data_IF_815286618423
#
_entry.id   IF_815286618423
#
_cell.length_a   1.000
_cell.length_b   1.000
_cell.length_c   1.000
_cell.angle_alpha   90.00
_cell.angle_beta   90.00
_cell.angle_gamma   90.00
#
_symmetry.space_group_name_H-M   'P 1'
#
loop_
_entity.id
_entity.type
_entity.pdbx_description
1 polymer ?
#
# COMPACT_ATOMS: atom_id res chain seq x y z
N UNK A 1 6.45 5.68 10.51
CA UNK A 1 7.96 5.24 11.40
C UNK A 1 8.50 6.57 12.29
N UNK A 2 7.94 7.66 12.06
CA UNK A 2 8.61 8.72 12.83
C UNK A 2 7.66 8.90 14.23
N UNK A 3 6.70 8.38 14.79
CA UNK A 3 6.19 7.69 16.00
C UNK A 3 6.33 6.97 16.76
N UNK A 4 7.23 5.83 16.13
CA UNK A 4 8.45 4.95 17.11
C UNK A 4 9.78 5.95 17.35
N UNK A 5 10.45 6.59 16.59
CA UNK A 5 11.29 7.70 17.19
C UNK A 5 11.27 8.37 18.42
N UNK A 6 9.54 8.91 18.76
CA UNK A 6 9.47 10.36 19.10
C UNK A 6 8.51 9.75 20.96
N UNK A 7 8.86 8.03 21.22
CA UNK A 7 8.13 7.77 22.07
C UNK A 7 9.30 7.20 23.02
N UNK A 8 9.75 8.12 24.16
CA UNK A 8 10.20 8.08 24.77
C UNK A 8 11.17 6.48 25.65
N UNK A 9 10.59 5.47 25.53
CA UNK A 9 11.60 4.06 25.80
C UNK A 9 10.68 2.92 24.90
N UNK A 10 11.81 1.92 24.55
CA UNK A 10 11.74 1.03 23.27
C UNK A 10 10.11 -0.15 24.22
N UNK A 11 9.78 0.11 25.32
CA UNK A 11 9.05 -1.03 25.86
C UNK A 11 7.53 -0.05 25.90
N UNK A 12 7.84 1.95 25.35
CA UNK A 12 6.90 2.06 24.99
C UNK A 12 6.38 1.95 23.58
N UNK A 13 6.84 1.94 22.80
CA UNK A 13 6.89 1.42 21.34
C UNK A 13 6.65 -0.38 21.05
N UNK A 14 6.87 -1.16 22.04
CA UNK A 14 6.45 -2.42 21.85
C UNK A 14 5.13 -2.28 22.58
N UNK A 15 4.66 -1.55 23.81
CA UNK A 15 3.01 -1.43 24.10
C UNK A 15 2.08 -1.01 23.17
N UNK A 16 2.33 0.69 22.74
CA UNK A 16 1.99 0.79 21.56
C UNK A 16 1.51 0.08 20.29
N UNK A 17 2.44 -1.01 19.95
CA UNK A 17 2.12 -2.31 19.08
C UNK A 17 1.08 -2.97 19.05
N UNK A 18 1.90 -3.61 20.47
CA UNK A 18 0.59 -4.37 21.18
C UNK A 18 -1.10 -3.46 20.91
N UNK A 19 -1.01 -2.33 21.66
CA UNK A 19 -2.42 -2.00 21.78
C UNK A 19 -2.82 -1.42 20.16
N UNK A 20 -2.01 -1.58 19.45
CA UNK A 20 -2.73 -0.95 17.83
C UNK A 20 -3.16 -2.15 17.60
N UNK A 21 -2.33 -3.47 17.74
CA UNK A 21 -2.62 -4.50 16.86
C UNK A 21 -4.16 -5.06 17.44
N UNK A 22 -3.67 -5.07 18.67
CA UNK A 22 -5.45 -5.72 19.53
C UNK A 22 -6.30 -4.73 19.18
N UNK A 23 -6.34 -3.64 19.09
CA UNK A 23 -7.31 -2.91 18.53
C UNK A 23 -7.56 -2.85 17.06
N UNK A 24 -6.95 -2.99 16.44
CA UNK A 24 -7.01 -3.62 14.96
C UNK A 24 -7.65 -5.23 15.10
N UNK A 25 -7.45 -5.93 15.50
CA UNK A 25 -8.06 -7.02 15.70
C UNK A 25 -9.42 -7.08 15.80
N UNK A 26 -9.51 -6.70 16.95
CA UNK A 26 -11.05 -6.25 18.08
C UNK A 26 -11.79 -5.49 16.92
N UNK A 27 -11.52 -4.57 15.96
CA UNK A 27 -12.44 -4.24 15.08
C UNK A 27 -12.44 -5.57 13.82
N UNK A 28 -11.66 -5.93 13.61
CA UNK A 28 -12.37 -6.50 12.46
C UNK A 28 -13.19 -7.89 13.04
N UNK A 29 -13.05 -8.07 14.22
CA UNK A 29 -14.24 -9.21 14.61
C UNK A 29 -15.60 -8.27 14.98
N UNK A 30 -15.68 -6.98 15.29
CA UNK A 30 -16.34 -5.97 15.14
C UNK A 30 -17.39 -6.41 13.87
N UNK A 31 -16.16 -5.78 12.60
CA UNK A 31 -16.86 -5.87 10.92
C UNK A 31 -17.67 -7.16 10.76
N UNK A 32 -16.64 -8.21 11.14
CA UNK A 32 -17.44 -9.78 11.34
C UNK A 32 -19.07 -9.51 11.30
N UNK A 33 -19.17 -8.97 12.68
CA UNK A 33 -20.73 -9.23 13.22
C UNK A 33 -21.25 -8.02 12.78
N UNK A 34 -20.70 -6.56 11.66
CA UNK A 34 -21.58 -6.33 11.59
C UNK A 34 -22.33 -6.63 10.14
N UNK A 35 -21.04 -7.14 9.40
CA UNK A 35 -21.58 -7.95 7.89
C UNK A 35 -22.19 -8.87 8.18
N UNK A 36 -22.37 -10.23 9.04
CA UNK A 36 -23.54 -11.18 9.47
C UNK A 36 -25.00 -10.54 9.70
N UNK A 37 -24.59 -9.39 10.75
CA UNK A 37 -26.36 -8.41 11.02
C UNK A 37 -26.82 -8.00 10.13
N UNK A 38 -26.12 -7.07 8.87
CA UNK A 38 -26.54 -6.82 7.73
C UNK A 38 -27.07 -8.40 7.02
N UNK A 39 -26.32 -9.23 6.69
CA UNK A 39 -26.95 -10.11 5.97
C UNK A 39 -28.01 -10.92 6.76
N UNK A 40 -28.38 -10.93 8.06
CA UNK A 40 -29.54 -11.66 8.37
C UNK A 40 -30.41 -10.94 7.94
N UNK A 41 -30.07 -9.29 8.37
CA UNK A 41 -31.53 -8.66 8.21
C UNK A 41 -31.99 -8.21 6.83
N UNK A 42 -31.18 -8.92 5.51
CA UNK A 42 -32.14 -8.91 4.16
C UNK A 42 -31.71 -7.16 3.88
N UNK A 43 -30.69 -6.99 4.64
CA UNK A 43 -30.44 -5.15 4.32
C UNK A 43 -28.85 -5.46 3.44
N UNK A 44 -28.51 -6.16 3.20
CA UNK A 44 -27.20 -5.65 2.34
C UNK A 44 -27.49 -6.25 0.84
N UNK A 45 -26.94 -5.03 0.23
CA UNK A 45 -27.09 -5.17 -1.77
C UNK A 45 -26.03 -5.95 -1.96
N UNK A 46 -26.47 -7.21 -2.60
CA UNK A 46 -25.26 -8.33 -2.77
C UNK A 46 -24.73 -7.47 -4.68
N UNK A 47 -25.23 -6.32 -5.19
CA UNK A 47 -24.05 -5.70 -6.32
C UNK A 47 -23.76 -4.43 -5.27
N UNK A 48 -23.70 -4.12 -4.31
CA UNK A 48 -22.78 -2.92 -3.51
C UNK A 48 -22.54 -3.51 -2.12
N UNK A 49 -21.39 -4.67 -2.08
CA UNK A 49 -21.52 -4.76 -0.70
C UNK A 49 -20.07 -4.49 0.39
N UNK A 50 -19.84 -2.92 -0.34
CA UNK A 50 -19.24 -2.34 0.80
C UNK A 50 -19.99 -1.54 1.98
N UNK A 51 -21.56 -1.42 1.73
CA UNK A 51 -22.34 -0.50 2.91
C UNK A 51 -23.03 -1.11 3.92
N UNK A 52 -22.63 -2.48 4.34
CA UNK A 52 -22.87 -3.17 5.15
C UNK A 52 -23.43 -2.13 6.21
N UNK A 53 -22.54 -1.84 6.84
CA UNK A 53 -22.59 -0.82 8.33
C UNK A 53 -23.75 0.47 7.92
N UNK A 54 -23.62 1.47 7.33
CA UNK A 54 -24.39 2.31 7.11
C UNK A 54 -25.95 1.70 6.79
N UNK A 55 -26.07 0.25 6.00
CA UNK A 55 -27.43 -0.47 5.71
C UNK A 55 -27.90 -0.54 6.76
N UNK A 56 -27.61 -1.55 7.42
CA UNK A 56 -27.53 -2.18 8.45
C UNK A 56 -28.43 -0.73 10.08
N UNK A 57 -27.77 0.17 9.71
CA UNK A 57 -27.99 1.40 10.62
C UNK A 57 -29.49 1.94 9.82
N UNK A 58 -29.10 1.94 8.59
CA UNK A 58 -30.84 2.27 8.03
C UNK A 58 -31.65 1.47 8.62
N UNK A 59 -31.96 0.44 8.72
CA UNK A 59 -32.42 -0.84 9.30
C UNK A 59 -33.26 -0.08 10.87
N UNK A 60 -32.29 0.62 11.51
CA UNK A 60 -32.78 0.94 12.99
C UNK A 60 -33.27 2.32 13.07
N UNK A 61 -33.32 3.26 11.38
CA UNK A 61 -33.64 4.59 11.81
C UNK A 61 -32.70 5.35 10.50
N UNK A 62 -33.36 6.61 10.22
CA UNK A 62 -32.58 7.63 9.69
C UNK A 62 -31.43 8.16 10.41
N UNK A 63 -31.84 8.19 11.51
CA UNK A 63 -30.76 9.19 12.34
C UNK A 63 -29.48 8.43 12.66
N UNK A 64 -30.00 7.09 12.69
CA UNK A 64 -28.24 6.04 13.02
C UNK A 64 -27.71 6.11 11.54
N UNK A 65 -28.47 5.63 10.24
CA UNK A 65 -27.52 5.58 9.37
C UNK A 65 -27.00 7.46 9.05
N UNK A 66 -27.61 8.25 9.42
CA UNK A 66 -26.55 9.73 9.18
C UNK A 66 -25.74 9.86 10.21
N UNK A 67 -25.74 9.00 11.61
CA UNK A 67 -24.67 9.69 11.84
C UNK A 67 -23.61 8.36 11.76
N UNK A 68 -23.58 7.16 11.53
CA UNK A 68 -22.89 6.44 11.03
C UNK A 68 -22.17 6.58 9.62
N UNK A 69 -22.70 7.45 9.20
CA UNK A 69 -22.84 7.29 7.24
C UNK A 69 -21.33 8.94 7.14
N UNK A 70 -22.29 10.25 7.96
CA UNK A 70 -21.06 11.06 8.50
C UNK A 70 -20.03 10.90 9.38
N UNK A 71 -19.55 9.42 10.36
CA UNK A 71 -18.81 9.51 10.55
C UNK A 71 -17.82 9.09 10.05
N UNK A 72 -18.09 8.17 9.25
CA UNK A 72 -17.51 7.14 7.88
C UNK A 72 -17.07 7.76 6.95
N UNK A 73 -17.77 8.56 6.34
CA UNK A 73 -17.26 9.90 5.83
C UNK A 73 -15.78 11.07 6.01
N UNK A 74 -16.48 10.98 7.45
CA UNK A 74 -15.00 11.96 8.39
C UNK A 74 -13.82 11.33 8.52
N UNK A 75 -13.85 10.08 8.65
CA UNK A 75 -13.07 9.07 8.90
C UNK A 75 -12.07 8.84 7.73
N UNK A 76 -12.65 8.39 6.63
CA UNK A 76 -12.47 8.45 4.93
C UNK A 76 -11.49 9.65 4.25
N UNK A 77 -12.19 10.80 4.46
CA UNK A 77 -11.15 12.29 4.70
C UNK A 77 -9.95 12.50 5.48
N UNK A 78 -10.31 11.92 6.92
CA UNK A 78 -9.05 12.12 7.77
C UNK A 78 -7.93 10.93 7.43
N UNK A 79 -7.90 9.80 6.39
CA UNK A 79 -7.11 9.07 6.08
C UNK A 79 -6.62 9.77 4.65
N UNK A 80 -7.43 9.55 3.98
CA UNK A 80 -6.98 10.11 2.70
C UNK A 80 -6.23 11.33 2.84
N UNK A 81 -6.32 12.61 3.25
CA UNK A 81 -5.68 13.71 3.86
C UNK A 81 -4.38 13.03 4.62
N UNK A 82 -4.49 12.44 5.34
CA UNK A 82 -3.27 11.95 6.10
C UNK A 82 -2.36 10.84 4.94
N UNK A 83 -2.97 9.90 3.99
CA UNK A 83 -1.84 9.81 2.39
C UNK A 83 -1.35 10.41 1.81
N UNK A 84 -2.30 11.33 1.29
CA UNK A 84 -2.06 12.38 0.54
C UNK A 84 -0.74 13.65 0.99
N UNK A 85 -0.38 13.76 2.61
CA UNK A 85 0.18 14.77 2.77
C UNK A 85 1.55 13.34 3.08
N UNK A 86 1.27 12.50 3.68
CA UNK A 86 2.74 11.24 3.49
C UNK A 86 3.04 11.29 2.16
N UNK A 87 2.32 11.05 0.94
CA UNK A 87 2.69 10.92 -0.42
C UNK A 87 3.77 12.32 -0.82
N UNK A 88 2.68 13.01 -0.69
CA UNK A 88 3.67 14.28 -1.32
C UNK A 88 4.68 14.51 -0.39
N UNK A 89 4.89 14.53 0.68
CA UNK A 89 6.12 14.63 1.70
C UNK A 89 7.39 14.00 1.12
N UNK A 90 6.97 12.50 0.56
CA UNK A 90 7.92 11.52 0.02
C UNK A 90 8.12 11.98 -1.13
N UNK A 91 7.43 12.56 -2.19
CA UNK A 91 7.44 13.63 -3.37
C UNK A 91 8.60 14.53 -3.66
N UNK A 92 8.50 15.56 -2.16
CA UNK A 92 9.17 16.77 -2.46
C UNK A 92 10.29 16.52 -1.62
N UNK A 93 10.35 15.61 -0.90
CA UNK A 93 11.69 14.95 0.06
C UNK A 93 13.07 14.15 -0.86
N UNK A 94 12.07 13.19 -1.37
CA UNK A 94 12.89 11.55 -1.45
C UNK A 94 13.03 12.11 -3.40
N UNK A 95 11.51 12.61 -3.68
CA UNK A 95 12.25 12.79 -5.26
C UNK A 95 12.65 14.21 -5.68
N UNK A 96 12.30 15.09 -5.38
CA UNK A 96 12.47 16.58 -5.93
C UNK A 96 13.86 17.10 -5.06
N UNK A 97 14.32 17.10 -4.09
CA UNK A 97 15.11 17.93 -3.05
C UNK A 97 16.43 16.06 -3.31
N UNK A 98 15.83 15.07 -2.79
CA UNK A 98 17.19 13.83 -2.74
C UNK A 98 17.93 13.43 -4.20
N UNK A 99 16.49 13.13 -4.85
CA UNK A 99 17.22 12.78 -6.36
C UNK A 99 17.13 13.56 -7.62
N UNK A 100 16.40 14.55 -7.50
CA UNK A 100 16.91 15.72 -8.94
C UNK A 100 17.17 16.80 -8.34
N UNK A 101 17.65 16.77 -6.75
CA UNK A 101 19.26 17.29 -6.33
C UNK A 101 18.63 19.09 -6.60
N UNK A 102 16.97 19.36 -6.34
CA UNK A 102 16.68 20.38 -7.03
C UNK A 102 16.78 21.55 -5.10
N UNK A 103 18.00 22.28 -5.46
CA UNK A 103 18.17 23.25 -3.93
C UNK A 103 16.81 24.39 -3.95
N UNK A 104 16.29 23.80 -2.94
CA UNK A 104 14.83 25.11 -2.85
C UNK A 104 14.73 25.63 -1.15
N UNK A 105 14.31 26.45 -1.06
CA UNK A 105 14.24 27.44 -0.16
C UNK A 105 13.18 26.62 1.15
N UNK A 106 13.01 27.10 2.44
CA UNK A 106 12.42 26.18 3.53
C UNK A 106 10.96 26.63 2.31
N UNK A 107 10.65 27.45 2.09
CA UNK A 107 9.49 28.08 1.13
C UNK A 107 9.29 27.56 0.50
N UNK A 108 9.79 27.27 -0.15
CA UNK A 108 9.88 26.51 -1.75
C UNK A 108 9.91 25.09 -1.41
N UNK A 109 10.36 24.61 -0.18
CA UNK A 109 9.72 23.01 -0.23
C UNK A 109 8.38 22.50 0.50
N UNK A 110 8.00 24.05 1.25
CA UNK A 110 6.43 23.88 1.46
C UNK A 110 5.59 23.34 0.30
N UNK A 111 5.51 25.02 -0.44
CA UNK A 111 5.43 25.41 -2.10
C UNK A 111 5.40 23.97 -2.93
N UNK A 112 6.30 23.35 -3.04
CA UNK A 112 6.57 21.69 -3.41
C UNK A 112 5.34 20.68 -2.93
N UNK A 113 5.77 20.79 -1.71
CA UNK A 113 4.44 19.72 -0.99
C UNK A 113 3.38 19.89 -1.22
N UNK A 114 2.94 21.41 -0.94
CA UNK A 114 1.34 21.93 -1.32
C UNK A 114 1.15 21.27 -3.07
N UNK A 115 1.60 21.59 -3.91
CA UNK A 115 1.69 21.08 -5.48
C UNK A 115 1.51 19.84 -5.65
N UNK A 116 2.40 18.70 -5.13
CA UNK A 116 2.57 17.66 -4.94
C UNK A 116 1.18 16.71 -4.20
N UNK A 117 0.88 17.64 -3.21
CA UNK A 117 -0.56 17.17 -2.56
C UNK A 117 -1.78 17.05 -3.62
N UNK A 118 -1.77 18.49 -4.41
CA UNK A 118 -2.77 18.59 -4.95
C UNK A 118 -2.74 17.49 -6.62
N UNK A 119 -1.32 17.74 -6.80
CA UNK A 119 -1.12 16.82 -8.17
C UNK A 119 -1.37 15.32 -7.41
N UNK A 120 -1.31 15.06 -6.85
CA UNK A 120 -1.62 13.49 -6.08
C UNK A 120 -2.85 13.08 -5.74
N UNK A 121 -3.54 13.65 -5.24
CA UNK A 121 -4.86 13.92 -4.69
C UNK A 121 -5.58 14.35 -6.01
N UNK A 122 -5.77 14.67 -6.97
CA UNK A 122 -5.89 15.13 -8.22
C UNK A 122 -6.03 13.26 -9.54
N UNK A 123 -4.92 12.98 -9.49
CA UNK A 123 -4.36 11.40 -9.78
C UNK A 123 -5.40 10.37 -8.94
N UNK A 124 -5.06 10.33 -7.75
CA UNK A 124 -6.09 9.59 -6.71
C UNK A 124 -7.67 10.00 -7.15
N UNK A 125 -8.09 10.85 -7.08
CA UNK A 125 -10.05 11.24 -7.67
C UNK A 125 -9.76 10.77 -8.91
N UNK A 126 -9.09 10.51 -9.90
CA UNK A 126 -8.88 10.65 -11.28
C UNK A 126 -9.17 8.74 -11.48
N UNK A 127 -7.88 8.30 -10.81
CA UNK A 127 -8.13 6.69 -10.64
C UNK A 127 -9.44 6.19 -10.29
N UNK A 128 -9.92 6.75 -8.85
CA UNK A 128 -10.98 6.47 -8.10
C UNK A 128 -12.65 6.40 -8.86
N UNK A 129 -12.02 7.38 -10.25
CA UNK A 129 -13.89 7.64 -11.15
C UNK A 129 -13.05 6.39 -11.73
N UNK A 130 -11.99 6.10 -12.19
CA UNK A 130 -11.72 4.85 -13.72
C UNK A 130 -12.00 3.27 -12.71
N UNK A 131 -12.21 3.32 -11.62
CA UNK A 131 -12.41 2.34 -11.20
C UNK A 131 -13.39 2.21 -10.36
N UNK A 132 -14.40 3.03 -10.30
CA UNK A 132 -15.66 2.72 -9.90
C UNK A 132 -16.02 1.38 -10.17
N UNK A 133 -17.10 0.95 -9.65
CA UNK A 133 -17.77 -0.26 -9.46
C UNK A 133 -16.77 -1.77 -9.57
N UNK A 134 -15.76 -1.40 -9.34
CA UNK A 134 -14.53 -2.27 -8.65
C UNK A 134 -15.03 -2.89 -7.05
N UNK A 135 -14.87 -3.97 -7.02
CA UNK A 135 -14.94 -4.70 -5.72
C UNK A 135 -13.42 -3.97 -5.00
N UNK A 136 -14.07 -3.19 -3.83
CA UNK A 136 -13.49 -1.89 -3.23
C UNK A 136 -12.07 -3.06 -2.53
N UNK A 137 -12.18 -4.33 -2.23
CA UNK A 137 -11.80 -5.42 -1.71
C UNK A 137 -10.26 -6.19 -2.69
N UNK A 138 -10.64 -6.01 -3.76
CA UNK A 138 -9.70 -6.36 -4.95
C UNK A 138 -8.77 -5.11 -5.28
N UNK A 139 -9.59 -3.75 -5.09
CA UNK A 139 -8.06 -2.85 -5.16
C UNK A 139 -7.47 -2.77 -4.07
N UNK A 140 -8.17 -2.99 -2.91
CA UNK A 140 -6.90 -3.16 -1.71
C UNK A 140 -6.14 -4.28 -1.61
N UNK A 141 -6.75 -5.52 -1.89
CA UNK A 141 -5.25 -6.38 -2.55
C UNK A 141 -4.68 -6.57 -3.34
N UNK A 142 -4.64 -5.94 -4.61
CA UNK A 142 -3.82 -5.45 -5.16
C UNK A 142 -3.00 -4.37 -4.66
N UNK A 143 -3.09 -3.11 -4.21
CA UNK A 143 -2.26 -1.70 -3.40
C UNK A 143 -1.48 -3.07 -2.47
N UNK A 144 -2.22 -4.13 -1.92
CA UNK A 144 -1.28 -4.31 -0.57
C UNK A 144 -0.11 -5.48 -1.22
N UNK A 145 -0.95 -6.35 -2.49
CA UNK A 145 0.73 -7.04 -3.08
C UNK A 145 1.71 -6.12 -3.55
N UNK A 146 1.55 -5.02 -4.56
CA UNK A 146 2.35 -4.17 -4.74
C UNK A 146 3.38 -3.40 -4.04
N UNK A 147 2.46 -3.12 -2.90
CA UNK A 147 3.28 -2.56 -1.55
C UNK A 147 4.47 -3.55 -0.67
N UNK A 148 3.64 -5.39 -0.73
CA UNK A 148 4.54 -6.21 0.02
C UNK A 148 5.53 -6.44 -0.91
N UNK A 149 5.48 -6.69 -2.13
CA UNK A 149 6.63 -7.48 -2.94
C UNK A 149 7.32 -6.22 -3.82
N UNK A 150 7.11 -4.82 -3.47
CA UNK A 150 8.37 -3.71 -3.52
C UNK A 150 9.50 -3.67 -2.00
N UNK A 151 8.34 -3.65 -1.04
CA UNK A 151 9.06 -3.05 0.31
C UNK A 151 9.34 -4.42 1.59
N UNK A 152 8.54 -5.84 1.09
CA UNK A 152 8.79 -6.62 1.97
C UNK A 152 10.36 -7.51 2.01
N UNK A 153 10.72 -7.83 1.05
CA UNK A 153 11.87 -8.43 0.56
C UNK A 153 12.98 -7.47 0.95
N UNK A 154 12.66 -6.05 0.17
CA UNK A 154 13.84 -5.30 0.87
C UNK A 154 14.10 -5.12 2.49
N UNK A 155 13.31 -5.09 3.37
CA UNK A 155 13.43 -4.52 4.81
C UNK A 155 13.99 -6.64 5.62
N UNK A 156 13.06 -7.14 4.74
CA UNK A 156 13.33 -8.09 5.70
C UNK A 156 14.88 -8.60 5.69
N UNK A 157 15.39 -8.78 4.78
CA UNK A 157 16.78 -9.36 3.80
C UNK A 157 17.76 -8.10 4.55
N UNK A 158 17.61 -6.52 4.43
CA UNK A 158 18.25 -5.94 5.16
C UNK A 158 18.06 -6.01 6.49
N UNK A 159 17.28 -6.63 7.40
CA UNK A 159 17.40 -6.90 8.88
C UNK A 159 18.07 -7.97 9.37
N UNK A 160 17.77 -9.25 8.30
CA UNK A 160 18.29 -10.53 8.70
C UNK A 160 19.24 -10.72 8.22
N UNK A 161 19.42 -10.56 6.36
CA UNK A 161 20.41 -10.97 6.00
C UNK A 161 21.73 -9.81 5.51
N UNK A 162 22.88 -10.16 6.51
CA UNK A 162 24.06 -9.60 6.13
C UNK A 162 24.80 -9.04 4.72
N UNK A 163 24.47 -10.11 3.73
CA UNK A 163 24.65 -10.15 2.26
C UNK A 163 23.75 -9.29 1.13
N UNK A 164 23.09 -8.84 1.98
CA UNK A 164 22.11 -7.67 1.43
C UNK A 164 22.99 -6.30 0.86
N UNK A 165 22.74 -6.01 -0.22
CA UNK A 165 23.73 -4.78 -1.21
C UNK A 165 22.45 -3.80 -1.82
N UNK A 166 22.92 -2.69 -2.00
CA UNK A 166 22.16 -1.36 -2.45
C UNK A 166 21.49 -1.94 -3.99
N UNK A 167 22.15 -2.30 -4.42
CA UNK A 167 22.19 -2.66 -5.84
C UNK A 167 20.86 -3.92 -5.68
N UNK A 168 21.44 -5.00 -4.85
CA UNK A 168 20.42 -6.20 -4.69
C UNK A 168 19.00 -5.57 -4.38
N UNK A 169 18.66 -4.77 -3.31
CA UNK A 169 17.73 -3.96 -2.99
C UNK A 169 16.85 -2.91 -3.85
N UNK A 170 17.70 -2.51 -4.87
CA UNK A 170 17.05 -1.70 -5.73
C UNK A 170 16.53 -2.71 -7.19
N UNK A 171 17.06 -3.96 -7.18
CA UNK A 171 16.06 -5.00 -7.97
C UNK A 171 15.22 -5.41 -7.63
N UNK A 172 15.43 -5.92 -6.54
CA UNK A 172 13.95 -6.25 -6.10
C UNK A 172 13.07 -5.42 -5.82
N UNK A 173 13.21 -4.10 -5.52
CA UNK A 173 12.04 -3.12 -5.57
C UNK A 173 11.50 -3.31 -7.11
N UNK A 174 12.26 -3.13 -7.83
CA UNK A 174 12.19 -2.77 -9.21
C UNK A 174 11.29 -4.43 -10.01
N UNK A 175 11.84 -5.50 -9.65
CA UNK A 175 11.13 -6.33 -10.21
C UNK A 175 10.03 -6.96 -9.37
N UNK A 176 9.80 -6.78 -7.88
CA UNK A 176 8.74 -6.76 -7.12
C UNK A 176 7.36 -6.21 -7.96
N UNK A 177 7.68 -4.84 -7.83
CA UNK A 177 6.97 -3.89 -8.70
C UNK A 177 6.56 -3.99 -10.45
N UNK A 178 7.54 -4.10 -10.94
CA UNK A 178 7.00 -4.15 -12.22
C UNK A 178 6.61 -6.22 -12.37
N UNK A 179 6.80 -6.76 -11.59
CA UNK A 179 6.18 -8.10 -11.75
C UNK A 179 4.50 -7.76 -11.28
N UNK A 180 4.41 -7.27 -9.74
CA UNK A 180 2.87 -7.23 -9.52
C UNK A 180 2.04 -6.45 -10.16
N UNK A 181 2.42 -4.97 -10.77
CA UNK A 181 1.74 -4.25 -11.40
C UNK A 181 1.46 -5.21 -13.02
N UNK A 182 2.68 -5.72 -13.58
CA UNK A 182 2.80 -6.81 -14.45
C UNK A 182 1.37 -7.68 -14.25
N UNK A 183 1.16 -8.64 -13.70
CA UNK A 183 0.13 -9.41 -13.03
C UNK A 183 -1.11 -9.02 -12.90
N UNK A 184 -1.42 -7.88 -12.28
CA UNK A 184 -2.36 -6.70 -11.75
C UNK A 184 -3.05 -6.80 -13.54
N UNK A 185 -2.25 -6.06 -14.38
CA UNK A 185 -2.45 -5.57 -15.48
C UNK A 185 -2.82 -6.54 -16.66
N UNK A 186 -2.42 -7.93 -16.71
CA UNK A 186 -2.60 -9.36 -17.03
C UNK A 186 -3.82 -10.13 -16.49
N UNK A 187 -4.36 -9.56 -15.50
CA UNK A 187 -5.77 -10.56 -14.67
C UNK A 187 -6.89 -10.47 -15.12
N UNK A 188 -7.22 -11.75 -14.98
CA UNK A 188 -8.97 -11.18 -15.80
C UNK A 188 -9.63 -10.54 -15.19
N UNK A 189 -9.54 -9.68 -13.89
CA UNK A 189 -10.20 -8.77 -13.47
C UNK A 189 -10.39 -7.56 -14.38
N UNK A 190 -9.08 -7.53 -14.92
CA UNK A 190 -9.06 -5.85 -15.57
C UNK A 190 -8.73 -6.50 -16.86
N UNK A 191 -8.82 -7.46 -17.24
CA UNK A 191 -9.31 -8.04 -18.65
C UNK A 191 -11.04 -7.37 -18.82
N UNK A 192 -11.75 -7.24 -17.83
CA UNK A 192 -13.04 -7.00 -18.10
C UNK A 192 -13.24 -5.88 -18.23
N UNK A 193 -12.20 -4.76 -17.71
CA UNK A 193 -12.03 -3.73 -17.75
C UNK A 193 -11.60 -2.99 -18.75
N UNK A 194 -11.10 -3.34 -19.72
CA UNK A 194 -10.61 -3.57 -21.24
C UNK A 194 -11.75 -3.96 -22.43
N UNK A 195 -13.14 -4.48 -21.35
CA UNK A 195 -14.00 -4.95 -22.30
C UNK A 195 -13.16 -6.02 -22.96
N UNK A 196 -13.01 -6.91 -22.55
CA UNK A 196 -12.23 -8.31 -22.38
C UNK A 196 -13.19 -9.55 -22.17
N UNK A 197 -13.26 -10.68 -22.60
CA UNK A 197 -13.63 -12.12 -21.57
C UNK A 197 -12.38 -12.46 -20.67
N UNK A 198 -12.95 -12.40 -19.84
CA UNK A 198 -11.97 -12.69 -18.13
C UNK A 198 -10.52 -14.22 -18.84
N UNK A 199 -11.44 -15.16 -19.69
CA UNK A 199 -11.41 -16.11 -19.99
C UNK A 199 -10.23 -16.24 -20.80
N UNK A 200 -9.90 -15.12 -22.00
CA UNK A 200 -8.68 -14.42 -22.80
C UNK A 200 -7.70 -14.04 -22.22
N UNK A 201 -7.90 -13.87 -20.42
CA UNK A 201 -6.77 -13.44 -20.14
C UNK A 201 -5.36 -14.19 -19.77
N UNK A 202 -4.12 -13.76 -20.34
CA UNK A 202 -2.69 -14.21 -20.29
C UNK A 202 -2.97 -15.57 -18.69
N UNK A 203 -3.03 -14.88 -17.45
CA UNK A 203 -3.46 -15.77 -16.50
C UNK A 203 -4.59 -15.60 -15.89
N UNK A 204 -4.81 -17.01 -15.48
CA UNK A 204 -6.37 -16.96 -14.92
C UNK A 204 -6.43 -16.78 -12.64
N UNK A 205 -5.58 -16.03 -12.87
CA UNK A 205 -4.98 -15.80 -11.44
C UNK A 205 -5.01 -14.29 -10.56
N UNK A 206 -5.64 -14.13 -9.40
CA UNK A 206 -5.99 -12.75 -8.95
C UNK A 206 -5.26 -12.41 -7.92
N UNK A 207 -4.15 -13.46 -7.66
CA UNK A 207 -3.37 -13.24 -6.58
C UNK A 207 -2.23 -12.76 -6.63
N UNK A 208 -1.36 -11.42 -7.44
CA UNK A 208 -0.07 -11.36 -8.13
C UNK A 208 1.23 -11.43 -6.77
N UNK A 209 0.24 -11.10 -5.77
CA UNK A 209 1.79 -11.00 -4.38
C UNK A 209 2.27 -13.00 -4.22
N UNK A 210 1.40 -13.35 -4.88
CA UNK A 210 2.16 -15.08 -4.79
C UNK A 210 3.07 -15.29 -5.58
N UNK A 211 3.21 -14.56 -6.88
CA UNK A 211 4.26 -14.54 -7.78
C UNK A 211 5.74 -13.80 -7.34
N UNK A 212 5.08 -12.17 -7.09
CA UNK A 212 5.59 -10.73 -7.24
C UNK A 212 6.67 -11.34 -6.13
N UNK A 213 6.27 -11.44 -4.96
CA UNK A 213 6.97 -11.31 -3.68
C UNK A 213 8.05 -12.48 -3.79
N UNK A 214 7.91 -13.70 -3.98
CA UNK A 214 8.84 -14.94 -4.38
C UNK A 214 10.08 -14.34 -5.64
N UNK A 215 9.13 -13.88 -6.59
CA UNK A 215 10.58 -13.22 -7.78
C UNK A 215 11.60 -11.69 -7.04
N UNK A 216 10.61 -10.94 -6.79
CA UNK A 216 11.55 -9.78 -5.62
C UNK A 216 12.52 -10.45 -4.86
N UNK A 217 12.24 -11.66 -3.94
CA UNK A 217 13.44 -12.50 -3.00
C UNK A 217 14.65 -12.53 -3.86
N UNK A 218 14.37 -13.50 -5.28
CA UNK A 218 15.04 -14.15 -5.75
C UNK A 218 16.53 -12.66 -6.35
N UNK A 219 15.17 -12.00 -7.11
CA UNK A 219 15.90 -10.98 -7.21
C UNK A 219 17.32 -10.09 -6.47
N UNK A 220 16.66 -10.20 -5.03
CA UNK A 220 17.45 -9.76 -4.42
C UNK A 220 18.56 -10.19 -3.73
N UNK A 221 18.62 -11.64 -3.62
CA UNK A 221 19.40 -12.72 -3.45
C UNK A 221 20.70 -12.60 -5.09
N UNK A 222 20.23 -13.24 -5.73
CA UNK A 222 20.91 -13.12 -6.93
C UNK A 222 21.55 -11.86 -6.72
N UNK A 223 21.07 -10.66 -7.03
CA UNK A 223 21.85 -9.64 -7.79
C UNK A 223 22.99 -9.16 -6.54
N UNK A 224 22.34 -9.66 -5.04
CA UNK A 224 23.01 -9.30 -4.32
C UNK A 224 24.48 -10.40 -3.54
N UNK A 225 24.22 -11.25 -4.17
CA UNK A 225 25.24 -12.19 -4.32
C UNK A 225 26.66 -12.53 -5.45
N UNK A 226 25.85 -11.36 -6.80
CA UNK A 226 26.58 -10.91 -7.86
C UNK A 226 27.71 -9.45 -7.62
N UNK A 227 26.69 -8.99 -6.80
CA UNK A 227 27.65 -7.44 -6.41
C UNK A 227 28.57 -7.71 -5.40
N UNK A 228 27.85 -8.35 -4.71
CA UNK A 228 28.91 -8.94 -3.37
C UNK A 228 30.09 -9.05 -3.59
N UNK A 229 30.76 -9.83 -4.93
CA UNK A 229 31.91 -9.99 -5.32
C UNK A 229 32.72 -9.37 -5.87
N UNK A 230 31.75 -8.29 -6.47
CA UNK A 230 32.25 -7.36 -7.36
C UNK A 230 33.10 -6.14 -5.92
N UNK A 231 32.23 -5.81 -5.13
CA UNK A 231 32.74 -5.01 -4.06
C UNK A 231 34.40 -5.87 -3.36
N UNK A 232 34.32 -6.68 -2.77
CA UNK A 232 35.78 -7.98 -2.18
C UNK A 232 36.83 -7.75 -3.34
N UNK A 233 36.48 -7.82 -4.69
CA UNK A 233 37.25 -7.40 -6.23
C UNK A 233 38.60 -6.19 -6.05
N UNK A 234 37.16 -5.01 -5.30
CA UNK A 234 37.61 -3.94 -5.71
C UNK A 234 38.24 -3.26 -4.51
N UNK A 235 38.28 -3.72 -3.30
CA UNK A 235 38.96 -3.40 -2.06
C UNK A 235 40.13 -4.22 -2.03
N UNK A 236 40.56 -5.71 -2.68
CA UNK A 236 41.62 -6.54 -2.50
C UNK A 236 43.16 -5.97 -4.05
N UNK A 237 41.80 -5.08 -4.69
CA UNK A 237 42.75 -4.78 -5.90
C UNK A 237 43.33 -3.13 -5.81
N UNK A 238 42.89 -2.45 -4.57
CA UNK A 238 43.02 -1.61 -4.12
C UNK A 238 44.16 -1.20 -3.02
N UNK A 239 44.30 -2.39 -1.99
CA UNK A 239 45.51 -2.70 -1.22
C UNK A 239 46.57 -3.41 -2.13
N UNK A 240 47.12 -3.74 -2.68
CA UNK A 240 47.70 -4.54 -3.77
C UNK A 240 48.94 -3.25 -4.81
#
# INVERSE_FOLDING_TARGET
>A
LIRYYTVPSQAAARKSTIVGIAAIGFFYILTLYLGLGAMTNGVINITDNNMSAPLLALSFGVVLFSVISSLAFATVLGTVSGLIVASAGAVAHDLMDNFLGMNMTEKGKVTAGKVSAMVIGAIAIYLGIIFEGMNVSFLVGWAFAVAASANLPAILMILFWKKTTAQGVASSIFVGLTSALGLILISPDMWVRYGLLPADAPIQFNSPAAISIPASFIALVLVSLVTQKKGAMVEEGAEA
#
